data_IF_579418668494
#
_entry.id   IF_579418668494
#
_cell.length_a   1.000
_cell.length_b   1.000
_cell.length_c   1.000
_cell.angle_alpha   90.00
_cell.angle_beta   90.00
_cell.angle_gamma   90.00
#
_symmetry.space_group_name_H-M   'P 1'
#
loop_
_entity.id
_entity.type
_entity.pdbx_description
1 polymer ?
#
# COMPACT_ATOMS: atom_id res chain seq x y z
N UNK A 1 -3.67 2.20 -25.82
CA UNK A 1 -3.42 3.84 -26.40
C UNK A 1 -2.14 3.24 -27.14
N UNK A 2 -0.91 2.32 -27.40
CA UNK A 2 0.15 2.70 -28.03
C UNK A 2 -0.51 2.20 -29.81
N UNK A 3 -1.54 1.04 -29.54
CA UNK A 3 -1.53 0.88 -30.95
C UNK A 3 -2.13 2.29 -31.18
N UNK A 4 -3.42 2.84 -30.83
CA UNK A 4 -3.91 3.69 -31.04
C UNK A 4 -3.20 4.61 -31.77
N UNK A 5 -1.89 4.93 -31.00
CA UNK A 5 -1.17 6.22 -31.49
C UNK A 5 -0.68 6.12 -33.13
N UNK A 6 -0.01 4.48 -33.25
CA UNK A 6 0.64 4.58 -34.49
C UNK A 6 0.34 3.32 -35.10
N UNK A 7 -1.15 3.71 -35.70
CA UNK A 7 -1.79 2.47 -36.71
C UNK A 7 -1.12 1.48 -37.77
N UNK A 8 0.05 2.30 -37.87
CA UNK A 8 0.76 1.99 -39.49
C UNK A 8 1.96 1.63 -38.90
N UNK A 9 2.76 1.20 -37.38
CA UNK A 9 3.51 0.99 -36.92
C UNK A 9 4.12 -0.21 -37.15
N UNK A 10 5.11 -0.88 -37.38
CA UNK A 10 5.60 -2.30 -38.12
C UNK A 10 5.16 -3.30 -36.91
N UNK A 11 4.79 -3.07 -36.04
CA UNK A 11 4.72 -3.97 -35.25
C UNK A 11 3.18 -3.59 -33.95
N UNK A 12 2.49 -4.32 -33.61
CA UNK A 12 1.28 -4.37 -32.85
C UNK A 12 1.55 -5.32 -31.15
N UNK A 13 1.49 -4.44 -30.48
CA UNK A 13 1.00 -5.10 -28.56
C UNK A 13 -0.27 -5.34 -28.56
N UNK A 14 -0.05 -7.05 -28.15
CA UNK A 14 -1.21 -7.35 -27.89
C UNK A 14 -0.93 -7.83 -26.49
N UNK A 15 -2.10 -7.36 -25.45
CA UNK A 15 -1.69 -7.83 -24.17
C UNK A 15 -2.27 -9.24 -23.79
N UNK A 16 -1.70 -10.11 -23.24
CA UNK A 16 -2.12 -11.23 -22.70
C UNK A 16 -2.22 -10.85 -21.35
N UNK A 17 -3.40 -11.61 -20.37
CA UNK A 17 -3.28 -11.35 -19.31
C UNK A 17 -3.94 -13.09 -18.64
N UNK A 18 -3.06 -13.48 -17.47
CA UNK A 18 -3.89 -14.49 -16.40
C UNK A 18 -4.26 -14.30 -15.44
N UNK A 19 -4.64 -14.88 -14.65
CA UNK A 19 -5.06 -15.20 -13.04
C UNK A 19 -4.10 -15.81 -12.61
N UNK A 20 -3.67 -15.56 -11.24
CA UNK A 20 -3.02 -16.30 -10.74
C UNK A 20 -2.87 -16.28 -8.89
N UNK A 21 -3.08 -17.13 -8.08
CA UNK A 21 -3.47 -17.27 -6.87
C UNK A 21 -1.81 -16.71 -6.60
N UNK A 22 -1.91 -15.89 -5.47
CA UNK A 22 -0.98 -15.25 -4.40
C UNK A 22 0.00 -16.06 -3.66
N UNK A 23 -0.35 -17.17 -4.06
CA UNK A 23 0.47 -18.52 -3.03
C UNK A 23 0.76 -19.51 -4.13
N UNK A 24 0.60 -19.56 -5.36
CA UNK A 24 0.91 -20.44 -6.21
C UNK A 24 2.02 -19.98 -7.25
N UNK A 25 3.48 -19.73 -7.03
CA UNK A 25 4.66 -19.34 -7.61
C UNK A 25 5.11 -20.60 -8.61
N UNK A 26 4.71 -21.36 -8.29
CA UNK A 26 4.80 -22.87 -9.31
C UNK A 26 3.93 -22.58 -11.27
N UNK A 27 2.66 -22.09 -10.62
CA UNK A 27 1.79 -21.46 -11.98
C UNK A 27 2.58 -20.75 -12.32
N UNK A 28 2.29 -19.71 -11.76
CA UNK A 28 3.06 -18.12 -12.15
C UNK A 28 4.53 -18.26 -13.09
N UNK A 29 5.52 -19.46 -12.27
CA UNK A 29 6.69 -19.20 -13.23
C UNK A 29 6.17 -20.33 -14.64
N UNK A 30 5.43 -21.22 -14.45
CA UNK A 30 4.94 -21.91 -15.55
C UNK A 30 4.51 -21.07 -16.75
N UNK A 31 3.23 -20.47 -16.18
CA UNK A 31 3.06 -19.64 -17.72
C UNK A 31 3.68 -18.33 -17.73
N UNK A 32 4.48 -18.22 -16.86
CA UNK A 32 5.70 -17.03 -18.11
C UNK A 32 6.55 -17.56 -18.61
N UNK A 33 6.73 -18.67 -18.65
CA UNK A 33 7.28 -19.90 -19.41
C UNK A 33 6.68 -19.64 -20.98
N UNK A 34 5.60 -19.85 -20.54
CA UNK A 34 4.74 -20.83 -21.75
C UNK A 34 4.46 -18.79 -22.38
N UNK A 35 4.92 -17.99 -21.86
CA UNK A 35 4.78 -16.57 -22.61
C UNK A 35 6.06 -16.24 -23.33
N UNK A 36 7.18 -16.74 -22.67
CA UNK A 36 8.54 -16.45 -23.16
C UNK A 36 8.35 -17.05 -24.46
N UNK A 37 8.03 -18.60 -24.43
CA UNK A 37 8.25 -19.49 -26.04
C UNK A 37 6.99 -18.70 -27.43
N UNK A 38 6.49 -17.65 -26.75
CA UNK A 38 5.13 -17.48 -27.76
C UNK A 38 5.78 -16.06 -28.15
N UNK A 39 7.16 -15.32 -27.87
CA UNK A 39 7.69 -14.02 -27.91
C UNK A 39 7.08 -13.02 -27.10
N UNK A 40 7.24 -13.02 -25.95
CA UNK A 40 7.01 -12.23 -25.33
C UNK A 40 7.79 -10.97 -25.12
N UNK A 41 7.50 -9.43 -25.37
CA UNK A 41 8.86 -8.15 -25.19
C UNK A 41 8.55 -7.44 -23.67
N UNK A 42 7.54 -7.60 -22.84
CA UNK A 42 7.80 -7.22 -21.52
C UNK A 42 6.62 -8.02 -20.84
N UNK A 43 6.91 -8.32 -19.44
CA UNK A 43 5.98 -9.03 -17.84
C UNK A 43 5.48 -7.77 -17.19
N UNK A 44 4.36 -7.86 -16.83
CA UNK A 44 3.87 -7.05 -15.92
C UNK A 44 3.40 -7.37 -14.60
N UNK A 45 3.67 -7.74 -13.31
CA UNK A 45 3.15 -8.28 -12.29
C UNK A 45 4.31 -9.95 -12.66
N UNK A 46 3.99 -10.60 -11.12
CA UNK A 46 2.97 -10.73 -10.55
C UNK A 46 2.60 -9.78 -9.39
N UNK A 47 1.70 -9.94 -8.55
CA UNK A 47 1.23 -8.18 -7.63
C UNK A 47 2.08 -9.10 -6.43
N UNK A 48 2.41 -10.62 -6.59
CA UNK A 48 3.34 -11.10 -5.22
C UNK A 48 4.09 -11.51 -5.41
N UNK A 49 4.51 -11.29 -3.71
CA UNK A 49 6.45 -11.09 -4.09
C UNK A 49 7.18 -12.53 -3.68
N UNK A 50 6.43 -13.02 -3.38
CA UNK A 50 6.79 -14.36 -3.69
C UNK A 50 7.23 -15.12 -4.95
N UNK A 51 5.82 -14.57 -5.74
CA UNK A 51 6.19 -15.26 -7.19
C UNK A 51 7.12 -14.58 -8.08
N UNK A 52 7.48 -13.02 -7.85
CA UNK A 52 8.22 -11.81 -8.15
C UNK A 52 9.24 -12.70 -8.34
N UNK A 53 9.92 -12.44 -7.32
CA UNK A 53 11.59 -13.49 -7.44
C UNK A 53 11.93 -14.05 -8.18
N UNK A 54 11.13 -15.52 -8.42
CA UNK A 54 11.49 -16.62 -9.25
C UNK A 54 11.17 -15.89 -10.95
N UNK A 55 10.11 -15.34 -10.98
CA UNK A 55 10.08 -14.59 -12.66
C UNK A 55 11.22 -13.68 -12.68
N UNK A 56 11.51 -12.56 -11.69
CA UNK A 56 12.37 -11.89 -11.96
C UNK A 56 14.11 -12.60 -12.35
N UNK A 57 14.52 -13.78 -11.94
CA UNK A 57 15.39 -14.43 -12.13
C UNK A 57 15.75 -15.01 -13.73
N UNK A 58 14.24 -15.40 -13.91
CA UNK A 58 14.23 -16.37 -15.42
C UNK A 58 14.10 -15.14 -16.22
N UNK A 59 13.49 -13.97 -15.75
CA UNK A 59 13.55 -12.70 -16.94
C UNK A 59 14.98 -12.07 -17.16
N UNK A 60 15.42 -12.09 -16.50
CA UNK A 60 17.08 -11.51 -15.85
C UNK A 60 17.46 -12.06 -17.22
N UNK A 61 17.55 -13.24 -17.13
CA UNK A 61 18.35 -14.72 -17.79
C UNK A 61 17.92 -14.42 -19.72
N UNK A 62 16.98 -14.26 -20.05
CA UNK A 62 16.28 -13.80 -21.25
C UNK A 62 16.37 -12.18 -21.25
N UNK A 63 16.75 -11.53 -21.07
CA UNK A 63 16.74 -10.43 -20.75
C UNK A 63 15.55 -9.30 -21.10
N UNK A 64 14.78 -9.73 -20.23
CA UNK A 64 13.13 -9.71 -20.73
C UNK A 64 12.54 -8.55 -19.74
N UNK A 65 12.35 -7.44 -20.00
CA UNK A 65 12.12 -6.49 -19.19
C UNK A 65 10.22 -6.98 -18.23
N UNK A 66 10.86 -6.25 -16.63
CA UNK A 66 9.44 -6.65 -15.38
C UNK A 66 9.63 -5.44 -15.06
N UNK A 67 8.23 -5.41 -15.59
CA UNK A 67 7.55 -4.17 -14.63
C UNK A 67 6.58 -4.72 -13.38
N UNK A 68 6.99 -4.06 -12.04
CA UNK A 68 6.55 -4.51 -10.81
C UNK A 68 5.40 -3.12 -10.38
N UNK A 69 4.50 -3.82 -9.57
CA UNK A 69 3.91 -2.12 -8.83
C UNK A 69 3.65 -2.66 -7.34
N UNK A 70 4.61 -3.76 -6.59
CA UNK A 70 3.97 -4.14 -5.23
C UNK A 70 5.46 -3.51 -4.60
N UNK A 71 5.05 -3.09 -3.16
CA UNK A 71 6.37 -2.97 -2.31
C UNK A 71 7.87 -4.03 -2.15
N UNK A 72 8.12 -3.54 -2.63
CA UNK A 72 9.61 -4.57 -1.93
C UNK A 72 11.17 -3.88 -1.00
N UNK A 73 11.35 -4.69 -0.46
CA UNK A 73 12.28 -4.46 0.73
C UNK A 73 13.65 -4.55 -0.16
N UNK A 74 13.69 -5.26 -1.09
CA UNK A 74 15.16 -5.44 -2.17
C UNK A 74 15.27 -4.37 -2.22
N UNK A 75 16.73 -4.10 -2.01
CA UNK A 75 17.63 -2.76 -3.16
C UNK A 75 17.77 -3.50 -4.22
N UNK A 76 18.23 -4.56 -4.36
CA UNK A 76 19.28 -5.13 -5.38
C UNK A 76 18.39 -4.55 -6.71
N UNK A 77 18.59 -3.59 -7.60
CA UNK A 77 18.34 -3.68 -8.45
C UNK A 77 19.07 -5.18 -9.88
N UNK A 78 17.85 -5.45 -10.38
CA UNK A 78 17.98 -6.05 -11.39
C UNK A 78 18.21 -5.61 -12.17
N UNK A 79 18.76 -5.95 -13.58
CA UNK A 79 19.20 -5.15 -15.32
C UNK A 79 17.53 -4.83 -15.72
N UNK A 80 16.75 -5.94 -15.55
CA UNK A 80 15.58 -6.01 -16.41
C UNK A 80 14.46 -5.66 -15.28
N UNK A 81 14.25 -5.07 -14.53
CA UNK A 81 13.44 -5.05 -13.47
C UNK A 81 12.94 -3.51 -12.85
N UNK A 82 11.99 -2.83 -13.68
CA UNK A 82 11.12 -2.05 -13.37
C UNK A 82 10.23 -1.97 -12.33
N UNK A 83 10.35 -1.31 -10.86
CA UNK A 83 9.86 -1.20 -9.84
C UNK A 83 9.03 -0.15 -9.68
N UNK A 84 7.69 -0.18 -10.16
CA UNK A 84 6.98 1.54 -10.22
C UNK A 84 7.01 1.87 -8.57
N UNK A 85 6.54 0.96 -7.68
CA UNK A 85 6.24 1.28 -6.49
C UNK A 85 7.34 2.35 -5.81
N UNK A 86 6.95 3.06 -4.94
CA UNK A 86 7.99 4.17 -4.66
C UNK A 86 9.04 3.79 -3.64
N UNK A 87 10.27 3.62 -3.46
CA UNK A 87 11.04 3.23 -2.88
C UNK A 87 10.73 3.51 -1.07
N UNK A 88 10.96 2.30 -0.49
CA UNK A 88 10.41 2.05 1.17
C UNK A 88 11.34 3.51 1.89
N UNK A 89 12.56 4.26 1.57
CA UNK A 89 13.09 4.86 2.65
C UNK A 89 12.72 6.10 1.41
N UNK A 90 11.73 6.51 0.49
CA UNK A 90 11.12 8.05 0.21
C UNK A 90 10.10 7.95 1.02
N UNK A 91 9.26 6.92 1.19
CA UNK A 91 8.12 6.65 1.62
C UNK A 91 8.38 7.11 3.43
N UNK A 92 9.11 6.53 3.84
CA UNK A 92 9.14 6.34 5.06
C UNK A 92 9.60 7.98 5.49
N UNK A 93 10.80 8.74 4.78
CA UNK A 93 10.98 9.92 4.72
C UNK A 93 9.64 10.91 4.76
N UNK A 94 8.90 10.87 3.55
CA UNK A 94 7.57 11.23 3.57
C UNK A 94 6.55 11.53 4.61
N UNK A 95 6.50 10.27 5.09
CA UNK A 95 5.90 10.36 6.59
C UNK A 95 6.33 10.68 7.68
N UNK A 96 7.25 11.09 8.16
CA UNK A 96 8.63 11.38 8.62
C UNK A 96 8.27 12.95 8.70
N UNK A 97 8.48 13.53 7.84
CA UNK A 97 7.95 14.82 7.45
C UNK A 97 7.20 15.42 7.75
N UNK A 98 5.71 14.82 7.44
CA UNK A 98 4.29 15.02 7.70
C UNK A 98 4.08 14.86 9.18
N UNK A 99 4.88 13.69 10.01
CA UNK A 99 4.72 13.78 11.49
C UNK A 99 5.51 14.98 11.98
N UNK A 100 6.56 15.34 11.29
CA UNK A 100 7.36 16.45 12.06
C UNK A 100 6.67 18.27 11.60
N UNK A 101 6.44 17.98 10.66
CA UNK A 101 5.23 19.50 10.10
C UNK A 101 4.50 19.27 11.34
N UNK A 102 3.82 18.57 11.44
CA UNK A 102 2.79 18.56 12.48
C UNK A 102 2.92 18.34 13.77
N UNK A 103 3.98 18.69 14.21
CA UNK A 103 4.41 18.36 15.59
C UNK A 103 3.82 16.99 16.31
N UNK A 104 3.44 15.97 15.85
CA UNK A 104 2.73 14.79 16.13
C UNK A 104 3.26 14.16 17.33
N UNK A 105 2.83 14.20 18.50
CA UNK A 105 4.02 13.01 19.75
C UNK A 105 2.86 12.08 19.84
N UNK A 106 3.08 11.28 20.51
CA UNK A 106 2.32 10.43 21.22
C UNK A 106 1.49 9.10 19.68
N UNK A 107 2.26 8.91 18.77
CA UNK A 107 1.69 8.32 17.36
C UNK A 107 1.26 7.09 17.66
N UNK A 108 -0.14 6.45 17.67
CA UNK A 108 -0.74 5.32 17.22
C UNK A 108 -0.26 4.49 15.78
N UNK A 109 0.63 3.41 15.69
CA UNK A 109 0.41 3.14 14.81
C UNK A 109 -0.24 1.78 14.75
N UNK A 110 -1.48 1.61 13.77
CA UNK A 110 -2.35 1.00 13.66
C UNK A 110 -2.07 -0.50 12.76
N UNK A 111 -2.03 -1.39 12.75
CA UNK A 111 -1.92 -2.04 11.87
C UNK A 111 -1.94 -3.71 11.17
N UNK A 112 -2.65 -4.51 10.77
CA UNK A 112 -2.93 -5.60 10.14
C UNK A 112 -2.07 -6.74 10.13
N UNK A 113 -1.53 -7.07 9.82
CA UNK A 113 -0.74 -8.20 9.54
C UNK A 113 1.02 -7.80 9.58
N UNK A 114 1.61 -8.80 9.66
CA UNK A 114 3.09 -8.96 10.07
C UNK A 114 3.90 -7.69 9.01
N UNK A 115 3.53 -8.15 7.37
CA UNK A 115 3.59 -7.45 6.58
C UNK A 115 3.85 -5.94 6.34
N UNK A 116 2.49 -5.52 6.65
CA UNK A 116 2.20 -4.21 7.09
C UNK A 116 3.32 -3.62 8.09
N UNK A 117 3.32 -4.42 9.62
CA UNK A 117 4.46 -3.65 10.07
C UNK A 117 5.78 -3.63 9.59
N UNK A 118 6.50 -4.84 8.53
CA UNK A 118 7.63 -4.61 8.37
C UNK A 118 7.70 -3.45 6.84
N UNK A 119 6.89 -3.38 6.51
CA UNK A 119 6.68 -1.84 5.27
C UNK A 119 7.07 -0.48 6.70
N UNK A 120 6.81 -0.69 7.98
CA UNK A 120 6.87 0.66 8.50
C UNK A 120 7.86 0.73 9.25
N UNK A 121 8.91 -0.59 9.31
CA UNK A 121 9.74 -0.96 10.08
C UNK A 121 10.63 0.01 10.07
N UNK A 122 10.64 0.69 9.05
CA UNK A 122 12.37 1.98 8.80
C UNK A 122 11.57 3.44 9.43
N UNK A 123 10.22 3.57 9.40
CA UNK A 123 9.87 4.55 10.26
C UNK A 123 9.64 4.80 11.61
N UNK A 124 9.38 3.64 11.82
CA UNK A 124 9.17 3.05 13.56
C UNK A 124 10.66 3.16 14.00
N UNK A 125 11.62 2.57 13.20
CA UNK A 125 13.15 2.86 13.91
C UNK A 125 13.61 4.06 14.20
N UNK A 126 13.04 4.99 13.03
CA UNK A 126 13.53 6.28 13.30
C UNK A 126 12.01 7.56 14.39
N UNK A 127 11.08 6.84 14.39
CA UNK A 127 9.99 7.77 15.28
C UNK A 127 9.85 6.63 16.73
N UNK A 128 10.93 6.12 16.96
CA UNK A 128 10.51 4.99 18.19
C UNK A 128 9.92 5.62 19.35
N UNK A 129 10.85 6.78 19.72
CA UNK A 129 10.83 7.52 21.22
C UNK A 129 8.99 7.67 21.27
N UNK A 130 7.97 8.10 19.89
CA UNK A 130 6.85 8.56 20.10
C UNK A 130 5.81 7.70 19.48
N UNK A 131 5.86 6.72 18.87
CA UNK A 131 5.04 6.25 18.56
C UNK A 131 4.50 4.38 19.07
N UNK A 132 3.71 4.17 19.22
CA UNK A 132 3.10 3.11 20.10
C UNK A 132 2.26 2.08 19.17
N UNK A 133 3.08 0.72 19.11
CA UNK A 133 1.95 -0.30 17.98
C UNK A 133 0.95 -1.07 18.35
N UNK A 134 -0.09 -0.73 17.89
CA UNK A 134 -0.92 -1.46 17.82
C UNK A 134 -1.45 -2.73 16.59
N UNK A 135 -1.96 -3.73 17.12
CA UNK A 135 -2.17 -4.48 15.48
C UNK A 135 -3.89 -4.49 16.36
N UNK A 136 -4.72 -4.56 14.91
CA UNK A 136 -6.10 -4.93 14.73
C UNK A 136 -6.44 -6.02 14.77
N UNK A 137 -7.80 -6.85 15.09
CA UNK A 137 -7.72 -8.44 15.03
C UNK A 137 -9.40 -8.64 15.24
N UNK A 138 -9.87 -9.38 14.35
CA UNK A 138 -10.98 -9.80 14.15
C UNK A 138 -11.10 -10.12 15.30
N UNK A 139 -12.42 -9.60 16.18
CA UNK A 139 -13.19 -9.93 17.33
C UNK A 139 -13.78 -11.37 16.97
N UNK A 140 -14.64 -12.03 18.04
CA UNK A 140 -15.08 -13.22 18.21
C UNK A 140 -16.66 -13.02 16.82
N UNK A 141 -16.99 -11.70 16.77
CA UNK A 141 -18.19 -11.36 15.83
C UNK A 141 -17.76 -10.78 14.27
N UNK A 142 -16.27 -10.97 13.95
CA UNK A 142 -15.98 -10.73 12.92
C UNK A 142 -15.55 -9.00 12.92
N UNK A 143 -15.36 -8.32 13.94
CA UNK A 143 -15.44 -7.05 13.66
C UNK A 143 -14.06 -6.39 14.49
N UNK A 144 -13.49 -4.99 14.35
CA UNK A 144 -12.69 -4.62 15.17
C UNK A 144 -12.40 -3.69 16.13
N UNK A 145 -13.70 -3.61 16.43
CA UNK A 145 -14.04 -3.01 17.51
C UNK A 145 -13.87 -3.16 18.77
N UNK A 146 -13.28 -4.00 19.22
CA UNK A 146 -12.72 -4.48 20.73
C UNK A 146 -11.15 -3.90 20.32
N UNK A 147 -10.60 -4.22 19.28
CA UNK A 147 -8.93 -3.64 19.09
C UNK A 147 -9.64 -1.92 19.03
N UNK A 148 -9.96 -1.42 18.36
CA UNK A 148 -10.07 -0.14 18.45
C UNK A 148 -10.61 0.64 19.57
N UNK A 149 -11.76 -0.02 20.48
CA UNK A 149 -11.93 0.33 21.87
C UNK A 149 -10.81 0.32 22.80
N UNK A 150 -9.93 -0.72 22.83
CA UNK A 150 -8.72 -0.67 23.39
C UNK A 150 -7.77 0.36 22.97
N UNK A 151 -7.90 0.46 21.74
CA UNK A 151 -7.11 1.68 21.45
C UNK A 151 -7.25 3.34 22.00
N UNK A 152 -8.85 3.42 21.68
CA UNK A 152 -9.28 4.45 22.48
C UNK A 152 -9.43 4.94 23.63
N UNK A 153 -9.19 3.91 24.75
CA UNK A 153 -8.65 4.00 26.17
C UNK A 153 -7.26 4.45 26.30
N UNK A 154 -6.26 4.63 25.14
CA UNK A 154 -5.21 5.08 25.34
C UNK A 154 -5.35 6.32 25.36
N UNK A 155 -6.63 7.29 24.85
CA UNK A 155 -6.29 8.71 24.69
C UNK A 155 -5.59 9.51 23.74
N UNK A 156 -5.01 8.33 23.07
CA UNK A 156 -3.83 9.02 21.84
C UNK A 156 -5.24 9.89 20.55
N UNK A 157 -4.40 10.50 20.05
CA UNK A 157 -5.38 11.47 18.58
C UNK A 157 -4.63 11.57 17.55
N UNK A 158 -3.47 11.09 17.42
CA UNK A 158 -2.56 10.78 16.02
C UNK A 158 -2.66 9.91 16.00
N UNK A 159 -2.90 8.97 14.63
CA UNK A 159 -3.28 7.28 14.55
C UNK A 159 -2.35 7.88 12.83
N UNK A 160 -1.46 6.51 12.84
CA UNK A 160 -1.00 6.14 11.59
C UNK A 160 -1.67 4.93 11.35
N UNK A 161 -2.46 4.75 9.97
CA UNK A 161 -3.30 3.50 9.52
C UNK A 161 -2.05 2.80 8.58
N UNK A 162 -1.53 1.20 9.03
CA UNK A 162 -1.10 0.92 7.84
C UNK A 162 -1.77 -0.52 7.43
N UNK A 163 -2.30 -0.42 6.80
CA UNK A 163 -3.33 -1.82 6.49
C UNK A 163 -3.53 -1.87 4.75
N UNK A 164 -4.12 -3.21 4.23
CA UNK A 164 -4.71 -3.44 3.13
C UNK A 164 -6.13 -2.26 2.75
N UNK A 165 -6.08 -2.17 1.52
CA UNK A 165 -7.34 -1.71 0.99
C UNK A 165 -8.44 -1.80 1.36
N UNK A 166 -8.66 -3.08 1.95
CA UNK A 166 -9.98 -3.77 1.57
C UNK A 166 -10.71 -3.97 3.42
N UNK A 167 -9.13 -3.85 4.38
CA UNK A 167 -9.55 -3.63 5.62
C UNK A 167 -10.23 -2.00 5.93
N UNK A 168 -9.22 -1.29 5.37
CA UNK A 168 -8.90 -0.10 5.43
C UNK A 168 -10.34 0.46 5.58
N UNK A 169 -11.20 0.41 5.09
CA UNK A 169 -12.61 0.82 4.71
C UNK A 169 -13.40 0.72 5.67
N UNK A 170 -13.43 -0.36 6.30
CA UNK A 170 -14.37 -1.23 7.88
C UNK A 170 -13.35 -0.31 8.99
N UNK A 171 -12.05 -0.71 9.03
CA UNK A 171 -11.12 -0.21 10.43
C UNK A 171 -11.95 2.00 10.53
N UNK A 172 -12.01 2.37 9.83
CA UNK A 172 -12.35 3.59 9.29
C UNK A 172 -14.19 3.68 9.81
N UNK A 173 -14.99 3.14 9.22
CA UNK A 173 -16.32 2.41 9.66
C UNK A 173 -16.50 2.52 10.86
N UNK A 174 -15.91 1.50 11.22
CA UNK A 174 -15.89 1.07 13.15
C UNK A 174 -14.83 1.96 13.84
N UNK A 175 -14.09 2.74 13.44
CA UNK A 175 -13.90 3.71 14.48
C UNK A 175 -14.84 5.11 14.29
N UNK A 176 -15.28 5.31 13.79
CA UNK A 176 -16.64 6.57 13.49
C UNK A 176 -17.54 5.45 14.97
N UNK A 177 -17.84 4.43 14.53
CA UNK A 177 -19.03 3.85 15.16
C UNK A 177 -18.61 3.99 16.95
N UNK A 178 -17.05 3.63 17.13
CA UNK A 178 -16.64 3.97 18.55
C UNK A 178 -16.42 5.03 18.90
N UNK A 179 -16.18 6.34 18.29
CA UNK A 179 -16.54 7.16 18.94
C UNK A 179 -14.74 7.80 18.30
N UNK A 180 -14.25 7.44 17.44
CA UNK A 180 -12.57 7.43 17.51
C UNK A 180 -12.51 8.81 16.61
N UNK A 181 -13.71 9.29 15.52
CA UNK A 181 -13.59 10.06 14.72
C UNK A 181 -14.45 11.74 15.03
N UNK A 182 -13.38 12.45 15.69
CA UNK A 182 -13.98 13.66 16.09
C UNK A 182 -12.36 14.93 15.84
N UNK A 183 -13.05 15.89 15.86
CA UNK A 183 -12.20 17.27 15.57
C UNK A 183 -11.26 16.94 16.18
N UNK A 184 -10.95 16.10 17.22
CA UNK A 184 -9.59 15.95 18.03
C UNK A 184 -8.66 14.83 17.43
N UNK A 185 -9.23 13.75 16.59
CA UNK A 185 -8.46 12.78 16.21
C UNK A 185 -7.76 12.87 14.46
N UNK A 186 -6.88 12.63 14.40
CA UNK A 186 -6.16 13.06 13.25
C UNK A 186 -5.67 11.92 12.97
N UNK A 187 -5.68 11.27 11.55
CA UNK A 187 -5.47 10.05 10.86
C UNK A 187 -4.37 10.03 9.45
N UNK A 188 -3.14 9.26 9.96
CA UNK A 188 -1.95 9.55 8.38
C UNK A 188 -2.36 8.43 7.89
N UNK A 189 -2.97 8.07 6.48
CA UNK A 189 -3.10 6.50 5.71
C UNK A 189 -1.84 6.37 5.02
N UNK A 190 -1.55 5.57 5.14
CA UNK A 190 0.33 5.35 4.90
C UNK A 190 0.04 4.27 3.32
N UNK A 191 -1.17 3.93 3.23
CA UNK A 191 -1.61 3.11 2.00
C UNK A 191 -1.88 4.09 0.72
N UNK A 192 -1.04 3.78 -0.88
CA UNK A 192 -1.04 5.05 -1.74
C UNK A 192 -2.34 4.63 -2.62
N UNK A 193 -3.27 3.34 -2.30
CA UNK A 193 -4.73 3.51 -2.96
C UNK A 193 -5.63 4.46 -2.10
N UNK A 194 -5.56 5.56 -1.45
CA UNK A 194 -6.60 5.99 -0.45
C UNK A 194 -7.81 6.53 -1.13
N UNK A 195 -7.53 6.75 -2.53
CA UNK A 195 -7.98 7.59 -3.70
C UNK A 195 -9.11 6.55 -4.18
N UNK A 196 -9.14 5.61 -3.66
CA UNK A 196 -9.71 4.28 -4.29
C UNK A 196 -10.97 4.15 -3.14
N UNK A 197 -11.22 4.87 -2.17
CA UNK A 197 -11.91 4.89 -0.90
C UNK A 197 -12.94 5.60 -0.71
N UNK A 198 -14.27 5.47 -1.14
CA UNK A 198 -15.38 6.37 -0.66
C UNK A 198 -15.07 7.31 0.74
N UNK A 199 -14.52 8.57 0.91
CA UNK A 199 -14.57 9.37 2.36
C UNK A 199 -15.68 10.03 2.52
N UNK A 200 -16.68 10.35 1.78
CA UNK A 200 -17.61 10.88 2.04
C UNK A 200 -18.96 10.90 3.03
N UNK A 201 -18.50 9.00 3.76
CA UNK A 201 -19.10 9.04 4.65
C UNK A 201 -18.35 9.98 6.40
N UNK A 202 -17.06 10.60 6.09
CA UNK A 202 -16.88 10.74 7.21
C UNK A 202 -16.41 12.55 6.99
N UNK A 203 -17.25 12.92 5.91
CA UNK A 203 -16.59 14.53 5.60
C UNK A 203 -17.21 15.35 7.25
N UNK A 204 -18.08 14.97 7.71
CA UNK A 204 -18.86 15.57 8.94
C UNK A 204 -18.18 15.27 10.25
N UNK A 205 -17.33 14.53 10.20
CA UNK A 205 -17.23 14.59 11.31
C UNK A 205 -15.80 14.74 12.08
N UNK A 206 -15.71 15.95 11.56
CA UNK A 206 -14.41 17.07 11.68
C UNK A 206 -13.00 16.39 11.92
N UNK A 207 -13.08 15.17 11.48
CA UNK A 207 -11.75 14.63 11.52
C UNK A 207 -10.48 15.03 10.64
N UNK A 208 -9.58 14.81 10.80
CA UNK A 208 -8.58 15.24 9.75
C UNK A 208 -7.94 13.59 9.21
N UNK A 209 -8.64 13.55 7.77
CA UNK A 209 -7.67 12.40 7.43
C UNK A 209 -6.88 12.29 6.04
N UNK A 210 -5.72 12.61 6.32
CA UNK A 210 -4.66 12.73 5.08
C UNK A 210 -3.97 11.13 4.38
N UNK A 211 -3.03 11.08 3.41
CA UNK A 211 -3.02 9.93 2.72
C UNK A 211 -1.80 10.42 1.84
N UNK A 212 -0.88 9.92 1.18
CA UNK A 212 -0.06 10.09 0.23
C UNK A 212 -0.48 9.42 -1.19
N UNK A 213 -0.67 9.88 -2.28
CA UNK A 213 -1.21 9.52 -3.32
C UNK A 213 -0.03 8.94 -3.79
N UNK A 214 -0.19 8.12 -5.06
CA UNK A 214 0.66 8.27 -6.42
C UNK A 214 0.73 9.32 -7.15
N UNK A 215 -0.53 9.62 -7.55
CA UNK A 215 -0.82 10.73 -8.30
C UNK A 215 -1.03 12.00 -7.87
N UNK A 216 0.38 13.07 -8.06
CA UNK A 216 0.38 13.91 -7.78
C UNK A 216 -0.19 14.66 -6.34
N UNK A 217 0.85 15.13 -5.56
CA UNK A 217 0.58 14.81 -4.18
C UNK A 217 -0.69 16.28 -4.17
N UNK A 218 -2.02 15.64 -4.12
CA UNK A 218 -3.12 16.48 -3.39
C UNK A 218 -2.99 15.91 -1.92
N UNK A 219 -2.64 16.89 -1.47
CA UNK A 219 -3.15 17.08 0.10
C UNK A 219 -4.77 16.92 -0.16
N UNK A 220 -5.39 15.67 0.09
CA UNK A 220 -6.44 16.00 0.33
C UNK A 220 -7.30 16.56 1.56
N UNK A 221 -7.22 17.73 2.54
CA UNK A 221 -7.94 17.86 3.71
C UNK A 221 -9.82 18.17 3.58
N UNK A 222 -9.71 17.11 3.63
CA UNK A 222 -11.22 16.87 3.56
C UNK A 222 -11.79 17.63 5.25
N UNK A 223 -10.90 18.81 5.41
CA UNK A 223 -11.56 19.67 6.58
C UNK A 223 -13.34 20.41 6.21
N UNK A 224 -14.56 20.00 6.63
CA UNK A 224 -15.18 20.81 6.38
C UNK A 224 -15.07 22.28 7.08
N UNK A 225 -15.65 23.06 6.45
CA UNK A 225 -15.36 24.41 6.78
C UNK A 225 -17.35 24.83 7.29
#
# INVERSE_FOLDING_TARGET
MVNRKYPTGPFRLVPESFLVSKHNAFTSYSRTCSFLHKGTVAIFGPSSIHSSSYIQTLLDRKEIPHVETHWDRKLLRHNCLLNLHPHPSILTQAFLDVVHTWNWKNVVLIYDSEESLARMSPFVSSFRRWVTLRRIDLDHFGTYRSSLTSIKMTGATNFIIECSIEVLEEVLKQAQQVGMMTERHNYMITNLDLQTIDLAAFQFSGTNITGVSRYLLKVNRYSGL
#
